data_IF_075562746088
#
_entry.id   IF_075562746088
#
_cell.length_a   1.000
_cell.length_b   1.000
_cell.length_c   1.000
_cell.angle_alpha   90.00
_cell.angle_beta   90.00
_cell.angle_gamma   90.00
#
_symmetry.space_group_name_H-M   'P 1'
#
loop_
_entity.id
_entity.type
_entity.pdbx_description
1 polymer ?
#
# COMPACT_ATOMS: atom_id res chain seq x y z
N UNK A 1 12.67 -26.80 -6.82
CA UNK A 1 11.77 -26.08 -6.59
C UNK A 1 12.03 -25.23 -5.15
N UNK A 2 12.65 -23.95 -5.57
CA UNK A 2 12.69 -22.73 -4.30
C UNK A 2 11.26 -22.44 -4.58
N UNK A 3 10.70 -22.66 -3.47
CA UNK A 3 9.62 -21.42 -3.00
C UNK A 3 10.17 -19.91 -2.86
N UNK A 4 10.34 -19.29 -3.64
CA UNK A 4 10.52 -17.98 -3.42
C UNK A 4 9.35 -17.51 -1.61
N UNK A 5 10.29 -17.58 -0.76
CA UNK A 5 8.52 -17.20 0.36
C UNK A 5 8.82 -15.49 0.19
N UNK A 6 7.59 -15.31 -0.19
CA UNK A 6 7.90 -13.94 -0.17
C UNK A 6 7.56 -13.39 1.24
N UNK A 7 8.93 -12.08 1.44
CA UNK A 7 9.57 -11.74 2.20
C UNK A 7 7.93 -10.85 3.10
N UNK A 8 7.30 -11.45 3.98
CA UNK A 8 6.20 -11.25 4.93
C UNK A 8 6.92 -9.64 5.29
N UNK A 9 6.59 -9.07 5.04
CA UNK A 9 6.86 -7.36 5.56
C UNK A 9 6.45 -7.30 7.19
N UNK A 10 7.32 -7.59 8.37
CA UNK A 10 6.86 -7.27 9.59
C UNK A 10 7.62 -6.63 10.35
N UNK A 11 6.52 -5.36 11.40
CA UNK A 11 7.05 -4.17 11.65
C UNK A 11 5.87 -3.74 12.81
N UNK A 12 6.17 -2.51 13.33
CA UNK A 12 4.71 -1.64 14.61
C UNK A 12 4.08 -1.54 12.58
N UNK A 13 2.82 -1.17 13.66
CA UNK A 13 2.11 -0.31 12.55
C UNK A 13 2.40 0.31 11.82
N UNK A 14 2.75 1.48 12.37
CA UNK A 14 2.64 3.04 11.59
C UNK A 14 4.61 2.09 10.62
N UNK A 15 5.35 1.47 10.94
CA UNK A 15 5.78 0.82 9.94
C UNK A 15 5.82 0.18 8.76
N UNK A 16 4.62 -0.82 9.40
CA UNK A 16 3.60 -1.77 8.52
C UNK A 16 2.92 -0.28 7.27
N UNK A 17 1.84 0.23 7.77
CA UNK A 17 1.58 1.40 7.09
C UNK A 17 2.42 1.96 6.18
N UNK A 18 3.61 2.64 6.94
CA UNK A 18 4.52 3.56 5.65
C UNK A 18 5.21 2.71 4.56
N UNK A 19 5.28 1.19 5.09
CA UNK A 19 5.73 0.20 3.80
C UNK A 19 5.00 -0.27 2.55
N UNK A 20 3.40 -0.02 3.40
CA UNK A 20 2.31 -0.18 2.66
C UNK A 20 2.34 1.13 1.32
N UNK A 21 2.36 2.08 2.05
CA UNK A 21 2.64 3.22 1.12
C UNK A 21 3.11 3.80 0.30
N UNK A 22 4.73 3.55 0.39
CA UNK A 22 5.84 3.07 -0.31
C UNK A 22 5.76 2.17 -1.37
N UNK A 23 4.75 1.11 -1.31
CA UNK A 23 4.54 0.09 -2.00
C UNK A 23 3.25 0.31 -2.93
N UNK A 24 2.30 1.27 -2.18
CA UNK A 24 1.66 1.78 -3.57
C UNK A 24 1.83 2.63 -4.45
N UNK A 25 2.87 3.84 -3.88
CA UNK A 25 3.34 4.48 -4.28
C UNK A 25 4.53 4.43 -5.55
N UNK A 26 4.80 3.66 -5.33
CA UNK A 26 5.71 2.91 -6.35
C UNK A 26 5.25 1.52 -7.54
N UNK A 27 3.65 1.14 -7.75
CA UNK A 27 3.00 0.85 -7.97
C UNK A 27 1.79 2.01 -9.11
N UNK A 28 1.63 3.04 -8.46
CA UNK A 28 1.48 4.15 -9.01
C UNK A 28 1.54 5.60 -8.49
N UNK A 29 1.90 6.62 -9.23
CA UNK A 29 2.37 8.02 -9.12
C UNK A 29 1.41 8.53 -8.12
N UNK A 30 2.09 9.44 -7.46
CA UNK A 30 1.22 10.77 -6.32
C UNK A 30 0.36 11.78 -7.59
N UNK A 31 -0.69 11.86 -7.41
CA UNK A 31 -1.57 12.81 -7.60
C UNK A 31 -2.33 12.29 -9.25
N UNK A 32 -2.07 11.20 -9.69
CA UNK A 32 -2.69 9.89 -10.55
C UNK A 32 -3.91 9.67 -10.37
N UNK A 33 -5.00 9.82 -11.02
CA UNK A 33 -6.34 8.95 -10.61
C UNK A 33 -6.25 7.56 -10.77
N UNK A 34 -5.05 7.02 -11.20
CA UNK A 34 -4.96 5.68 -10.10
C UNK A 34 -4.69 5.60 -8.40
N UNK A 35 -4.03 6.72 -8.18
CA UNK A 35 -3.46 7.02 -6.84
C UNK A 35 -4.56 6.45 -5.70
N UNK A 36 -5.84 7.82 -6.58
CA UNK A 36 -7.38 7.27 -5.59
C UNK A 36 -7.44 5.82 -5.58
N UNK A 37 -7.69 5.83 -6.97
CA UNK A 37 -7.96 3.93 -6.82
C UNK A 37 -7.34 2.86 -6.20
N UNK A 38 -6.16 2.62 -6.03
CA UNK A 38 -5.46 1.77 -5.48
C UNK A 38 -5.28 1.52 -3.82
N UNK A 39 -6.18 3.29 -3.07
CA UNK A 39 -6.06 3.40 -1.55
C UNK A 39 -7.84 3.08 -1.65
N UNK A 40 -8.65 2.61 -2.70
CA UNK A 40 -10.11 2.30 -2.54
C UNK A 40 -10.26 1.27 -2.14
N UNK A 41 -9.83 0.37 -1.74
CA UNK A 41 -10.00 -1.17 -1.26
C UNK A 41 -9.77 -0.81 0.28
N UNK A 42 -8.52 0.00 0.93
CA UNK A 42 -8.59 -0.17 2.37
C UNK A 42 -9.28 1.26 2.95
N UNK A 43 -9.47 2.01 2.34
CA UNK A 43 -11.04 3.10 2.58
C UNK A 43 -11.90 2.60 2.68
N UNK A 44 -12.62 1.66 1.77
CA UNK A 44 -13.65 1.21 1.73
C UNK A 44 -13.53 -0.09 3.04
N UNK A 45 -12.53 -1.14 2.82
CA UNK A 45 -12.68 -1.93 4.40
C UNK A 45 -12.55 -1.16 5.63
N UNK A 46 -12.20 -0.01 5.57
CA UNK A 46 -12.06 0.91 7.12
C UNK A 46 -12.95 1.65 7.22
N UNK A 47 -14.36 1.60 6.14
CA UNK A 47 -15.50 2.75 6.61
C UNK A 47 -14.59 4.18 6.48
N UNK A 48 -13.99 4.75 5.33
CA UNK A 48 -13.59 6.00 5.72
C UNK A 48 -13.47 6.67 4.08
N UNK A 49 -13.04 8.02 3.99
CA UNK A 49 -13.11 8.63 2.36
C UNK A 49 -11.58 8.17 2.07
N UNK A 50 -11.03 7.95 1.26
CA UNK A 50 -9.32 7.99 0.34
C UNK A 50 -8.89 9.10 1.08
N UNK A 51 -9.25 10.41 1.48
CA UNK A 51 -8.56 11.42 2.06
C UNK A 51 -8.01 11.02 3.33
N UNK A 52 -8.94 10.34 4.21
CA UNK A 52 -8.32 9.57 5.53
C UNK A 52 -7.20 8.81 5.49
N UNK A 53 -7.43 8.04 4.66
CA UNK A 53 -6.18 7.22 3.85
C UNK A 53 -5.35 8.07 3.76
N UNK A 54 -5.21 9.16 2.41
CA UNK A 54 -4.07 9.80 2.27
C UNK A 54 -3.13 10.67 3.15
N UNK A 55 -4.11 10.70 4.54
CA UNK A 55 -3.47 11.42 5.29
C UNK A 55 -2.79 10.07 6.53
N UNK A 56 -3.22 8.99 6.52
CA UNK A 56 -2.64 8.01 7.54
C UNK A 56 -0.89 7.49 7.32
N UNK A 57 -0.97 7.70 5.11
CA UNK A 57 -0.10 7.21 4.32
C UNK A 57 0.91 7.88 4.07
N UNK A 58 0.76 9.37 4.07
CA UNK A 58 1.57 10.55 4.08
C UNK A 58 2.17 11.15 5.37
N UNK A 59 1.80 10.19 6.23
CA UNK A 59 1.98 11.18 7.84
C UNK A 59 1.87 12.56 8.29
N UNK A 60 0.36 13.20 7.41
CA UNK A 60 0.59 14.37 7.01
C UNK A 60 -0.96 14.91 8.21
N UNK A 61 -1.08 13.63 8.91
CA UNK A 61 -2.51 13.97 9.65
C UNK A 61 -2.10 12.78 11.48
N UNK A 62 -3.61 12.77 12.30
CA UNK A 62 -4.06 11.73 13.05
C UNK A 62 -3.81 10.31 12.70
N UNK A 63 -3.58 9.80 13.38
CA UNK A 63 -3.35 8.36 13.37
C UNK A 63 -4.80 7.53 13.19
N UNK A 64 -5.20 6.02 12.58
CA UNK A 64 -6.26 6.04 13.01
C UNK A 64 -6.87 5.55 14.57
N UNK A 65 -8.14 5.90 15.07
CA UNK A 65 -8.20 5.51 17.07
C UNK A 65 -9.43 4.54 16.17
N UNK A 66 -9.78 4.30 17.39
CA UNK A 66 -11.38 3.21 17.75
C UNK A 66 -11.58 2.01 16.68
N UNK A 67 -12.40 2.04 15.98
CA UNK A 67 -12.86 1.02 15.00
C UNK A 67 -12.22 0.86 13.52
N UNK A 68 -11.59 2.66 13.23
CA UNK A 68 -10.67 2.10 11.89
C UNK A 68 -9.53 2.07 12.57
N UNK A 69 -8.71 1.66 13.34
CA UNK A 69 -7.73 1.21 14.00
C UNK A 69 -7.40 -0.31 13.49
N UNK A 70 -8.75 -0.76 14.20
CA UNK A 70 -9.12 -2.26 14.10
C UNK A 70 -9.40 -3.09 12.96
N UNK A 71 -9.83 -1.97 11.60
CA UNK A 71 -10.10 -2.73 10.84
C UNK A 71 -8.60 -2.43 9.50
N UNK A 72 -7.88 -1.39 9.95
CA UNK A 72 -7.10 -1.31 9.23
C UNK A 72 -5.63 -2.68 9.56
N UNK A 73 -5.67 -2.42 11.41
CA UNK A 73 -4.81 -3.79 11.40
C UNK A 73 -4.84 -4.79 10.63
N UNK A 74 -6.70 -5.24 10.54
CA UNK A 74 -6.52 -6.43 10.02
C UNK A 74 -6.91 -6.44 8.31
N UNK A 75 -6.59 -5.30 7.87
CA UNK A 75 -6.51 -5.31 6.43
C UNK A 75 -4.69 -5.38 5.77
N UNK A 76 -4.20 -4.78 7.47
CA UNK A 76 -2.84 -5.18 6.38
C UNK A 76 -2.61 -6.36 7.04
N UNK A 77 -3.29 -7.33 7.88
CA UNK A 77 -3.20 -8.64 8.11
C UNK A 77 -3.83 -9.61 6.94
N UNK A 78 -4.71 -9.24 6.27
CA UNK A 78 -5.28 -9.93 5.16
C UNK A 78 -4.32 -9.69 3.66
N UNK A 79 -4.06 -8.61 3.60
CA UNK A 79 -2.96 -8.42 2.42
C UNK A 79 -1.20 -8.74 2.85
N UNK A 80 -0.92 -9.35 3.64
CA UNK A 80 0.28 -10.19 4.28
C UNK A 80 1.39 -9.12 4.43
N UNK A 81 0.72 -8.28 5.78
CA UNK A 81 1.74 -7.60 6.43
C UNK A 81 1.57 -8.33 8.30
N UNK A 82 2.95 -8.64 9.22
CA UNK A 82 3.02 -8.65 10.28
C UNK A 82 2.85 -7.35 11.09
N UNK A 83 1.65 -7.12 11.66
CA UNK A 83 1.52 -5.68 12.82
C UNK A 83 1.87 -6.59 14.17
N UNK A 84 2.94 -6.24 14.84
CA UNK A 84 3.71 -6.34 15.81
C UNK A 84 2.47 -6.51 16.81
N UNK A 85 2.04 -5.42 17.18
CA UNK A 85 0.49 -4.89 17.94
C UNK A 85 -0.56 -5.82 17.98
N UNK A 86 -0.93 -5.98 16.71
CA UNK A 86 -1.96 -6.85 16.41
C UNK A 86 -1.35 -8.34 17.12
N UNK A 87 -0.18 -9.04 16.76
CA UNK A 87 0.50 -10.40 17.04
C UNK A 87 0.96 -9.99 18.27
N UNK A 88 1.01 -9.08 19.35
CA UNK A 88 0.87 -9.40 20.62
C UNK A 88 -0.20 -9.27 21.37
N UNK A 89 -1.43 -8.97 20.77
CA UNK A 89 -3.01 -8.96 21.37
C UNK A 89 -2.85 -10.44 21.88
N UNK A 90 -3.42 -10.62 22.98
CA UNK A 90 -3.84 -12.29 23.22
C UNK A 90 -5.21 -12.71 22.30
N UNK A 91 -5.10 -14.28 21.96
CA UNK A 91 -5.84 -14.52 20.96
C UNK A 91 -7.40 -14.75 20.89
N UNK A 92 -7.91 -14.73 21.85
CA UNK A 92 -9.27 -14.50 22.51
C UNK A 92 -9.63 -12.98 21.82
N UNK A 93 -8.89 -12.28 22.05
CA UNK A 93 -9.10 -10.43 21.87
C UNK A 93 -8.92 -10.21 20.29
N UNK A 94 -7.89 -10.93 19.63
CA UNK A 94 -7.51 -10.56 18.40
C UNK A 94 -8.65 -11.48 17.33
N UNK A 95 -8.88 -12.74 17.39
CA UNK A 95 -9.66 -13.35 17.49
C UNK A 95 -11.52 -12.22 17.01
N UNK A 96 -11.72 -11.84 18.17
CA UNK A 96 -12.72 -10.99 18.56
C UNK A 96 -12.84 -9.11 17.32
N UNK A 97 -11.51 -9.02 17.93
CA UNK A 97 -11.07 -7.95 16.68
C UNK A 97 -11.38 -7.96 15.56
N UNK A 98 -10.95 -9.08 14.87
CA UNK A 98 -11.34 -9.74 13.50
C UNK A 98 -12.91 -9.53 13.22
N UNK A 99 -13.94 -9.78 14.25
CA UNK A 99 -15.13 -9.89 13.88
C UNK A 99 -15.81 -8.64 13.38
N UNK A 100 -14.81 -7.80 14.43
CA UNK A 100 -15.36 -5.98 13.95
C UNK A 100 -14.17 -5.53 12.65
N UNK A 101 -13.19 -6.09 12.70
CA UNK A 101 -12.29 -5.69 11.36
C UNK A 101 -13.43 -6.19 9.94
N UNK A 102 -13.70 -7.23 10.06
CA UNK A 102 -14.29 -7.87 8.66
C UNK A 102 -16.23 -7.36 8.91
N UNK A 103 -16.53 -6.38 9.93
CA UNK A 103 -17.58 -5.83 9.77
C UNK A 103 -19.01 -7.03 10.36
N UNK A 104 -19.01 -8.22 10.90
CA UNK A 104 -19.92 -8.78 12.11
C UNK A 104 -20.07 -8.08 13.02
N UNK A 105 -19.66 -7.27 13.82
CA UNK A 105 -19.68 -6.11 14.89
C UNK A 105 -19.15 -4.86 14.23
N UNK A 106 -20.36 -4.04 14.62
CA UNK A 106 -19.70 -2.59 14.68
C UNK A 106 -19.40 -2.53 16.16
N UNK A 107 -18.21 -1.32 16.86
CA UNK A 107 -18.02 -1.03 17.78
C UNK A 107 -19.31 -1.11 18.85
N UNK A 108 -19.96 -0.28 18.38
CA UNK A 108 -21.07 -0.44 19.67
C UNK A 108 -21.50 -1.81 19.71
N UNK A 109 -21.73 -2.72 18.64
CA UNK A 109 -22.24 -4.02 19.04
C UNK A 109 -21.81 -4.65 19.97
N UNK A 110 -20.22 -4.43 19.37
CA UNK A 110 -19.33 -5.00 20.02
C UNK A 110 -19.26 -4.60 21.50
N UNK A 111 -19.41 -3.91 21.70
CA UNK A 111 -19.21 -3.07 23.11
C UNK A 111 -20.98 -3.63 23.96
N UNK A 112 -21.58 -3.21 23.89
CA UNK A 112 -23.03 -3.82 24.53
C UNK A 112 -23.39 -5.49 24.32
N UNK A 113 -22.82 -6.13 23.45
CA UNK A 113 -22.68 -7.41 23.43
C UNK A 113 -21.77 -7.97 24.54
N UNK A 114 -20.55 -7.85 24.86
CA UNK A 114 -19.29 -7.49 26.02
C UNK A 114 -20.00 -7.08 27.14
N UNK A 115 -20.94 -5.99 27.45
CA UNK A 115 -21.10 -4.91 28.60
C UNK A 115 -20.57 -4.15 29.28
N UNK A 116 -19.68 -3.26 27.73
CA UNK A 116 -19.28 -2.18 28.41
C UNK A 116 -19.91 -1.07 28.23
N UNK A 117 -19.45 -0.16 28.84
CA UNK A 117 -20.34 1.29 28.70
C UNK A 117 -19.50 2.27 28.12
N UNK A 118 -18.92 2.12 27.33
CA UNK A 118 -18.15 2.62 26.13
C UNK A 118 -16.97 2.32 25.56
N UNK A 119 -17.44 2.41 24.36
CA UNK A 119 -16.42 1.94 22.74
C UNK A 119 -14.90 2.06 23.39
N UNK A 120 -14.64 2.85 23.78
CA UNK A 120 -13.51 3.54 24.10
C UNK A 120 -12.70 2.16 24.71
N UNK A 121 -13.30 1.98 26.25
CA UNK A 121 -12.88 0.86 26.94
C UNK A 121 -12.88 -0.31 25.98
N UNK A 122 -13.81 -0.58 25.00
CA UNK A 122 -13.61 -1.65 24.26
C UNK A 122 -12.53 -1.85 23.38
N UNK A 123 -12.10 -0.63 22.55
CA UNK A 123 -11.01 -0.97 21.95
C UNK A 123 -9.74 -1.16 22.77
N UNK A 124 -9.73 -0.23 23.77
CA UNK A 124 -8.42 0.00 24.54
C UNK A 124 -8.18 -1.75 25.54
N UNK A 125 -9.29 -2.72 25.27
CA UNK A 125 -8.72 -3.80 25.96
C UNK A 125 -8.64 -4.70 24.61
N UNK A 126 -9.38 -4.65 23.46
CA UNK A 126 -9.12 -4.81 22.09
C UNK A 126 -7.38 -4.80 21.52
N UNK A 127 -6.72 -3.68 22.03
CA UNK A 127 -5.60 -3.02 21.87
C UNK A 127 -4.57 -3.77 22.56
N UNK A 128 -4.55 -3.86 23.22
CA UNK A 128 -3.84 -5.03 24.66
C UNK A 128 -3.94 -3.74 25.53
N UNK A 129 -4.22 -2.57 25.84
CA UNK A 129 -4.00 -1.38 26.92
C UNK A 129 -4.47 -1.85 28.12
N UNK A 130 -5.64 -2.79 27.92
CA UNK A 130 -6.29 -2.59 28.92
C UNK A 130 -6.51 -4.38 29.30
N UNK A 131 -6.68 -4.98 30.40
CA UNK A 131 -7.13 -6.05 30.36
C UNK A 131 -8.42 -6.25 30.46
N UNK A 132 -9.27 -7.31 30.04
CA UNK A 132 -10.61 -7.98 30.05
C UNK A 132 -10.58 -8.74 31.61
N UNK A 133 -12.05 -8.79 31.54
CA UNK A 133 -11.92 -10.15 32.86
C UNK A 133 -12.20 -11.13 32.46
N UNK A 134 -11.76 -12.77 32.53
CA UNK A 134 -12.22 -13.74 32.04
C UNK A 134 -13.33 -14.40 31.38
N UNK A 135 -14.51 -13.78 32.00
CA UNK A 135 -15.88 -13.45 31.64
C UNK A 135 -15.83 -13.48 30.17
N UNK A 136 -15.28 -11.47 30.05
CA UNK A 136 -15.10 -11.19 28.80
C UNK A 136 -14.56 -11.51 27.98
N UNK A 137 -13.45 -12.22 28.06
CA UNK A 137 -12.44 -12.88 27.50
C UNK A 137 -13.23 -14.07 26.76
N UNK A 138 -13.61 -15.23 27.66
CA UNK A 138 -14.41 -16.41 27.46
C UNK A 138 -15.53 -16.01 26.23
N UNK A 139 -16.47 -15.02 26.81
CA UNK A 139 -17.49 -14.55 25.49
C UNK A 139 -17.04 -13.68 24.49
N UNK A 140 -15.54 -12.93 24.79
CA UNK A 140 -15.35 -13.23 23.19
C UNK A 140 -14.82 -14.53 21.85
N UNK A 141 -14.25 -15.01 22.57
CA UNK A 141 -13.61 -16.30 22.13
C UNK A 141 -14.93 -17.09 21.91
N UNK A 142 -16.05 -17.53 22.15
CA UNK A 142 -17.02 -18.25 22.10
C UNK A 142 -17.74 -17.28 20.44
N UNK A 143 -18.05 -16.33 20.55
CA UNK A 143 -18.67 -15.47 19.61
C UNK A 143 -17.56 -15.63 18.47
N UNK A 144 -16.63 -15.30 18.63
CA UNK A 144 -15.42 -15.91 17.80
C UNK A 144 -15.76 -17.55 16.88
N UNK A 145 -15.53 -18.06 17.63
CA UNK A 145 -16.31 -19.79 17.10
C UNK A 145 -17.22 -19.82 16.60
N UNK A 146 -18.91 -19.18 16.94
CA UNK A 146 -19.73 -19.31 16.18
C UNK A 146 -19.44 -19.06 15.01
N UNK A 147 -19.22 -17.86 14.87
CA UNK A 147 -18.67 -16.94 13.36
C UNK A 147 -17.53 -17.17 12.58
N UNK A 148 -16.27 -18.44 13.33
CA UNK A 148 -15.47 -18.52 12.77
C UNK A 148 -15.63 -19.02 10.99
N UNK A 149 -16.41 -19.97 10.86
CA UNK A 149 -16.08 -20.31 9.11
C UNK A 149 -17.04 -19.38 8.28
N UNK A 150 -17.93 -18.58 9.01
CA UNK A 150 -17.96 -17.05 8.23
C UNK A 150 -17.08 -15.99 8.19
N UNK A 151 -16.57 -15.71 8.67
CA UNK A 151 -15.16 -15.02 9.10
C UNK A 151 -14.45 -15.65 7.86
N UNK A 152 -13.74 -17.05 7.84
CA UNK A 152 -13.29 -17.51 7.04
C UNK A 152 -13.49 -17.12 5.18
N UNK A 153 -14.48 -17.66 5.05
CA UNK A 153 -15.30 -17.07 3.76
C UNK A 153 -15.25 -15.59 3.52
N UNK A 154 -15.43 -14.70 4.57
CA UNK A 154 -15.24 -13.45 4.43
C UNK A 154 -13.80 -13.04 4.03
N UNK A 155 -12.81 -13.30 4.80
CA UNK A 155 -11.61 -13.10 4.25
C UNK A 155 -10.93 -13.63 3.29
N UNK A 156 -11.55 -14.91 2.63
CA UNK A 156 -11.15 -15.48 1.02
C UNK A 156 -11.98 -14.37 0.16
N UNK A 157 -12.95 -13.83 0.37
CA UNK A 157 -13.50 -12.93 -0.51
C UNK A 157 -12.89 -12.01 -0.93
N UNK A 158 -12.62 -11.50 0.27
CA UNK A 158 -11.65 -10.00 0.02
C UNK A 158 -10.31 -9.88 -0.12
N UNK A 159 -9.80 -11.37 -0.62
CA UNK A 159 -8.74 -11.72 -0.54
C UNK A 159 -8.73 -12.23 -2.38
N UNK A 160 -9.45 -12.83 -2.74
CA UNK A 160 -9.96 -12.82 -4.36
C UNK A 160 -9.65 -11.47 -4.98
N UNK A 161 -8.73 -11.50 -5.99
CA UNK A 161 -8.19 -10.75 -6.91
C UNK A 161 -9.89 -10.03 -7.58
N UNK A 162 -10.55 -9.07 -7.17
CA UNK A 162 -11.72 -8.16 -7.70
C UNK A 162 -10.65 -8.34 -9.28
N UNK A 163 -12.13 -9.33 -10.00
CA UNK A 163 -11.90 -9.16 -11.18
C UNK A 163 -12.19 -7.37 -11.41
N UNK A 164 -10.73 -6.70 -11.86
CA UNK A 164 -11.11 -5.47 -12.39
C UNK A 164 -12.08 -5.66 -13.85
N UNK A 165 -13.43 -5.04 -13.48
CA UNK A 165 -14.32 -5.12 -14.44
C UNK A 165 -13.63 -4.79 -15.63
N UNK A 166 -13.07 -5.46 -16.98
CA UNK A 166 -12.92 -5.46 -18.18
C UNK A 166 -14.13 -4.75 -18.42
N UNK A 167 -14.69 -3.38 -18.35
CA UNK A 167 -15.70 -3.01 -18.36
C UNK A 167 -14.98 -1.34 -18.90
N UNK A 168 -13.83 -1.84 -19.24
CA UNK A 168 -13.52 -0.99 -20.47
C UNK A 168 -14.27 -1.54 -21.72
N UNK A 169 -15.47 -1.74 -21.75
CA UNK A 169 -16.59 -1.87 -23.03
C UNK A 169 -16.22 -0.48 -23.45
N UNK A 170 -15.36 -0.80 -24.84
CA UNK A 170 -15.66 -0.21 -26.02
C UNK A 170 -16.87 0.26 -25.94
N UNK A 171 -17.78 1.60 -25.79
CA UNK A 171 -18.61 2.08 -26.01
C UNK A 171 -18.82 2.55 -26.96
N UNK A 172 -20.03 2.13 -28.46
CA UNK A 172 -20.02 2.54 -29.48
C UNK A 172 -19.94 4.05 -30.03
N UNK A 173 -19.05 4.12 -31.19
CA UNK A 173 -18.65 5.71 -31.37
C UNK A 173 -20.35 6.52 -31.22
N UNK A 174 -20.71 6.95 -30.62
CA UNK A 174 -21.89 8.23 -30.92
C UNK A 174 -20.75 9.55 -30.94
N UNK A 175 -21.46 9.72 -32.58
CA UNK A 175 -20.73 10.57 -33.69
C UNK A 175 -20.89 12.43 -32.85
N UNK A 176 -19.93 12.87 -32.12
CA UNK A 176 -19.56 14.13 -32.20
C UNK A 176 -18.85 15.16 -32.57
N UNK A 177 -18.92 15.74 -33.27
CA UNK A 177 -17.62 16.76 -34.32
C UNK A 177 -16.17 17.26 -34.35
N UNK A 178 -15.33 16.25 -34.59
CA UNK A 178 -13.86 16.79 -35.06
C UNK A 178 -13.58 18.06 -33.69
N UNK A 179 -12.36 18.14 -33.11
CA UNK A 179 -11.63 19.10 -33.05
C UNK A 179 -10.58 18.15 -32.88
N UNK A 180 -9.64 18.35 -33.84
CA UNK A 180 -7.72 17.73 -33.63
C UNK A 180 -7.09 17.25 -32.60
N UNK A 181 -7.40 15.63 -33.00
CA UNK A 181 -6.01 14.67 -32.56
C UNK A 181 -4.92 15.50 -32.91
N UNK A 182 -3.73 15.41 -31.90
CA UNK A 182 -2.65 15.79 -32.34
C UNK A 182 -1.79 14.61 -31.47
N UNK A 183 -1.02 13.60 -32.10
CA UNK A 183 -0.49 12.85 -32.35
C UNK A 183 1.02 12.71 -30.76
N UNK A 184 0.48 12.40 -29.48
CA UNK A 184 1.55 12.80 -28.60
C UNK A 184 2.02 10.71 -28.32
N UNK A 185 3.30 10.26 -29.12
CA UNK A 185 3.79 9.06 -28.73
C UNK A 185 5.35 9.40 -29.21
N UNK A 186 5.57 10.49 -29.91
CA UNK A 186 7.29 11.14 -29.79
C UNK A 186 7.59 11.97 -29.31
N UNK A 187 6.79 12.52 -28.26
CA UNK A 187 6.88 13.79 -27.30
C UNK A 187 7.67 13.17 -25.99
N UNK A 188 6.92 12.35 -25.49
CA UNK A 188 7.67 11.73 -24.32
C UNK A 188 9.19 11.34 -24.39
N UNK A 189 9.41 10.30 -25.55
CA UNK A 189 10.21 9.67 -25.60
C UNK A 189 11.47 10.93 -25.96
N UNK A 190 11.32 11.61 -26.72
CA UNK A 190 12.16 12.94 -26.91
C UNK A 190 12.40 13.20 -25.92
N UNK A 191 11.40 13.75 -24.49
CA UNK A 191 12.16 14.39 -23.74
C UNK A 191 12.39 13.87 -22.50
N UNK A 192 12.41 12.26 -22.50
CA UNK A 192 13.22 11.53 -21.86
C UNK A 192 14.89 11.65 -22.33
N UNK A 193 15.31 11.33 -23.70
CA UNK A 193 16.40 11.66 -24.14
C UNK A 193 16.71 12.87 -23.99
N UNK A 194 16.42 13.82 -24.11
CA UNK A 194 16.57 15.06 -23.73
C UNK A 194 17.24 15.85 -21.68
N UNK A 195 16.35 14.93 -21.27
CA UNK A 195 17.03 14.80 -19.72
C UNK A 195 17.56 13.76 -19.39
N UNK A 196 18.15 12.87 -20.16
CA UNK A 196 19.35 12.10 -19.97
C UNK A 196 20.92 12.95 -20.84
N UNK A 197 20.60 13.66 -21.95
CA UNK A 197 21.94 14.73 -22.16
C UNK A 197 21.81 15.72 -21.29
N UNK A 198 21.11 16.38 -20.47
CA UNK A 198 21.07 17.14 -19.67
C UNK A 198 21.70 16.53 -18.27
N UNK A 199 21.39 15.49 -17.67
CA UNK A 199 21.95 15.15 -16.79
C UNK A 199 23.41 14.65 -16.91
N UNK A 200 23.66 13.76 -18.26
CA UNK A 200 24.93 14.03 -18.69
C UNK A 200 26.43 14.94 -18.57
N UNK A 201 25.60 16.10 -19.47
CA UNK A 201 26.34 17.51 -19.28
C UNK A 201 26.75 17.98 -17.82
N UNK A 202 25.74 17.70 -17.03
CA UNK A 202 25.76 18.19 -15.71
C UNK A 202 26.82 17.35 -14.77
N UNK A 203 26.69 16.10 -15.52
CA UNK A 203 27.93 15.40 -14.57
C UNK A 203 29.45 15.58 -15.33
N UNK A 204 29.61 15.59 -16.37
CA UNK A 204 31.04 15.88 -16.92
C UNK A 204 31.77 17.32 -16.55
N UNK A 205 30.61 18.20 -15.93
CA UNK A 205 31.27 19.18 -14.90
C UNK A 205 31.77 18.81 -13.46
N UNK A 206 31.98 17.35 -13.40
CA UNK A 206 32.12 17.10 -11.63
C UNK A 206 31.49 17.76 -10.62
N UNK A 207 30.27 18.05 -10.50
CA UNK A 207 29.84 18.67 -9.72
C UNK A 207 30.01 18.08 -7.81
N UNK A 208 30.25 17.27 -7.50
CA UNK A 208 30.22 16.41 -6.78
C UNK A 208 32.03 16.72 -6.06
N UNK A 209 32.69 17.16 -6.56
CA UNK A 209 34.16 17.41 -6.13
C UNK A 209 34.02 18.38 -4.94
N UNK A 210 32.92 19.21 -5.14
CA UNK A 210 33.15 20.81 -3.99
C UNK A 210 31.59 20.68 -2.99
N UNK A 211 31.64 19.31 -3.15
CA UNK A 211 30.18 19.28 -2.28
C UNK A 211 30.45 19.54 -0.88
N UNK A 212 29.61 20.10 0.13
CA UNK A 212 30.13 20.38 1.65
C UNK A 212 29.70 18.87 2.04
N UNK A 213 30.04 18.49 3.83
CA UNK A 213 30.36 17.15 4.32
C UNK A 213 28.37 16.84 4.35
N UNK A 214 27.45 17.92 4.53
CA UNK A 214 26.18 17.90 5.10
C UNK A 214 25.53 17.56 3.87
N UNK A 215 26.05 17.95 2.45
CA UNK A 215 25.52 17.37 1.15
C UNK A 215 25.48 16.24 0.63
N UNK A 216 26.80 15.51 1.19
CA UNK A 216 27.13 14.32 1.09
C UNK A 216 26.48 13.15 1.63
N UNK A 217 26.09 13.84 2.71
CA UNK A 217 25.04 13.21 3.61
C UNK A 217 23.86 12.89 3.29
N UNK A 218 22.98 13.66 2.45
CA UNK A 218 21.90 14.10 1.99
C UNK A 218 21.76 12.86 0.49
N UNK A 219 22.91 12.69 0.02
CA UNK A 219 23.25 11.90 -1.14
C UNK A 219 23.37 10.33 -0.79
N UNK A 220 24.14 10.59 0.42
CA UNK A 220 23.95 9.31 1.11
C UNK A 220 22.61 8.70 0.86
N UNK A 221 21.61 9.37 1.79
CA UNK A 221 20.51 8.48 2.00
C UNK A 221 19.95 8.57 0.81
N UNK A 222 20.29 9.08 -0.68
CA UNK A 222 19.25 8.26 -1.82
C UNK A 222 20.26 7.89 -2.39
N UNK A 223 21.27 6.88 -1.65
CA UNK A 223 22.41 6.24 -2.65
C UNK A 223 21.24 5.33 -3.69
N UNK A 224 20.59 4.43 -2.68
CA UNK A 224 19.96 3.69 -3.36
C UNK A 224 18.66 3.68 -4.36
N UNK A 225 18.58 5.29 -4.75
CA UNK A 225 18.00 5.54 -5.60
C UNK A 225 18.67 6.07 -6.89
N UNK A 226 19.92 6.17 -6.56
CA UNK A 226 20.93 6.76 -7.65
C UNK A 226 21.41 5.42 -8.19
N UNK A 227 21.68 4.46 -7.15
CA UNK A 227 22.40 3.15 -7.59
C UNK A 227 20.92 2.06 -8.93
N UNK A 228 19.68 2.48 -8.43
CA UNK A 228 18.59 2.16 -9.22
C UNK A 228 18.77 3.06 -10.25
N UNK A 229 18.72 4.11 -10.63
CA UNK A 229 19.00 4.84 -11.35
C UNK A 229 20.04 4.02 -12.50
N UNK A 230 21.49 4.55 -12.25
CA UNK A 230 22.62 3.27 -13.07
C UNK A 230 22.08 2.23 -13.53
N UNK A 231 21.47 1.06 -12.49
CA UNK A 231 21.09 -0.10 -13.13
C UNK A 231 20.36 -0.07 -14.32
N UNK A 232 19.12 0.35 -13.83
CA UNK A 232 18.09 1.27 -15.68
C UNK A 232 19.12 1.80 -16.37
N UNK A 233 20.53 2.99 -16.62
CA UNK A 233 21.03 3.29 -17.70
C UNK A 233 21.80 2.44 -18.62
N UNK A 234 22.62 1.40 -17.37
CA UNK A 234 23.24 0.08 -17.76
C UNK A 234 22.25 -0.72 -18.74
N UNK A 235 21.16 -0.86 -18.38
CA UNK A 235 20.46 -1.84 -19.23
C UNK A 235 20.03 -1.66 -20.30
N UNK A 236 19.59 -0.55 -20.21
CA UNK A 236 19.52 0.44 -21.30
C UNK A 236 20.70 0.88 -22.51
N UNK A 237 21.75 1.10 -22.11
CA UNK A 237 23.06 1.12 -23.07
C UNK A 237 23.26 -0.73 -23.76
N UNK A 238 23.24 -1.51 -22.60
CA UNK A 238 23.10 -2.74 -23.18
C UNK A 238 22.48 -3.13 -24.22
N UNK A 239 20.87 -2.69 -24.41
CA UNK A 239 20.01 -2.85 -25.39
C UNK A 239 20.13 -2.13 -26.57
N UNK A 240 20.82 -0.64 -26.36
CA UNK A 240 21.05 -0.08 -27.87
C UNK A 240 22.34 -0.44 -28.05
N UNK A 241 23.82 -1.13 -27.85
CA UNK A 241 24.66 -1.96 -28.37
C UNK A 241 24.15 -3.03 -28.90
N UNK A 242 23.49 -4.03 -28.50
CA UNK A 242 23.05 -5.02 -28.74
C UNK A 242 22.21 -4.83 -30.09
N UNK A 243 21.16 -3.80 -29.88
CA UNK A 243 20.68 -3.36 -31.40
C UNK A 243 21.27 -3.11 -32.11
N UNK A 244 22.54 -1.95 -32.00
CA UNK A 244 23.42 -1.56 -33.11
C UNK A 244 23.88 -2.58 -33.69
N UNK A 245 24.48 -3.97 -33.07
CA UNK A 245 25.11 -4.99 -33.55
C UNK A 245 24.40 -5.96 -34.41
N UNK A 246 23.00 -5.83 -33.89
CA UNK A 246 21.94 -7.05 -34.55
C UNK A 246 21.86 -6.10 -36.19
N UNK A 247 21.77 -5.10 -36.21
CA UNK A 247 22.00 -4.05 -37.56
C UNK A 247 23.16 -4.32 -38.52
N UNK A 248 24.30 -4.85 -37.81
CA UNK A 248 25.52 -4.52 -38.41
C UNK A 248 25.80 -5.91 -39.16
N UNK A 249 25.27 -6.92 -38.31
CA UNK A 249 25.60 -8.39 -38.51
C UNK A 249 24.45 -8.79 -39.77
N UNK A 250 23.74 -7.84 -40.24
CA UNK A 250 22.43 -8.72 -41.16
C UNK A 250 22.35 -7.80 -42.67
N UNK A 251 24.09 -7.07 -43.22
CA UNK A 251 24.04 -6.84 -44.55
C UNK A 251 25.28 -7.62 -44.88
#
# INVERSE_FOLDING_TARGET
MNEDRDEVFRGHLEECLRHFGTSLASSVPKGSRGAAQAKKPVADFCGVTINSVSRWLNNTGSFPVGEPLIKLMCYLDMVGYRVIEFERIPKARRSFAELIGYGFFSGSQAAEFLGYSSTSTLYQVLQGNQNASEDKDQKMWDAWKERKEELEQRKKKLQEPQPLDASIKARPETEVPRASERPASSSCQTAVVSIMEGLLALFEGNPFEKLPDSELTNLHRSAATVLRLSAHLSALSSHLITFAEQRKGGS
#
